data_IF_593943531095
#
_entry.id   IF_593943531095
#
_cell.length_a   1.000
_cell.length_b   1.000
_cell.length_c   1.000
_cell.angle_alpha   90.00
_cell.angle_beta   90.00
_cell.angle_gamma   90.00
#
_symmetry.space_group_name_H-M   'P 1'
#
loop_
_entity.id
_entity.type
_entity.pdbx_description
1 polymer ?
#
# COMPACT_ATOMS: atom_id res chain seq x y z
N UNK A 1 16.81 -56.48 -16.22
CA UNK A 1 16.89 -57.31 -14.90
C UNK A 1 18.10 -57.83 -14.75
N UNK A 2 18.29 -58.59 -13.71
CA UNK A 2 18.29 -57.52 -12.28
C UNK A 2 19.92 -57.23 -11.74
N UNK A 3 19.70 -57.01 -10.08
CA UNK A 3 19.27 -56.78 -9.23
C UNK A 3 19.78 -55.43 -8.27
N UNK A 4 19.25 -55.31 -7.17
CA UNK A 4 18.73 -55.79 -6.27
C UNK A 4 18.64 -54.41 -4.95
N UNK A 5 17.58 -54.03 -4.44
CA UNK A 5 17.33 -54.65 -3.23
C UNK A 5 17.99 -53.45 -1.76
N UNK A 6 17.96 -53.24 -0.82
CA UNK A 6 16.47 -53.13 -0.06
C UNK A 6 16.76 -52.43 0.72
N UNK A 7 15.67 -51.82 1.62
CA UNK A 7 15.30 -51.49 2.81
C UNK A 7 16.25 -50.36 3.80
N UNK A 8 15.80 -50.11 5.45
CA UNK A 8 14.55 -49.73 6.14
C UNK A 8 15.43 -49.14 6.91
N UNK A 9 14.31 -47.86 7.91
CA UNK A 9 15.00 -47.66 8.80
C UNK A 9 13.61 -46.49 9.93
N UNK A 10 12.63 -47.02 10.49
CA UNK A 10 11.94 -45.84 11.23
C UNK A 10 12.87 -45.81 12.38
N UNK A 11 12.55 -44.83 12.92
CA UNK A 11 12.45 -44.65 14.50
C UNK A 11 12.00 -43.41 15.23
N UNK A 12 10.80 -43.95 15.79
CA UNK A 12 9.86 -42.78 16.23
C UNK A 12 11.06 -42.72 17.89
N UNK A 13 10.28 -41.61 18.27
CA UNK A 13 10.35 -41.40 19.74
C UNK A 13 9.38 -39.52 19.84
N UNK A 14 8.53 -39.94 20.98
CA UNK A 14 7.56 -38.64 21.55
C UNK A 14 8.02 -38.42 22.62
N UNK A 15 7.72 -37.08 23.21
CA UNK A 15 7.77 -36.29 23.93
C UNK A 15 6.83 -35.35 24.43
N UNK A 16 6.01 -35.37 25.29
CA UNK A 16 5.42 -34.03 26.00
C UNK A 16 5.77 -33.26 27.11
N UNK A 17 6.37 -32.46 26.83
CA UNK A 17 6.03 -31.77 28.43
C UNK A 17 5.98 -30.04 28.56
N UNK A 18 4.96 -29.89 29.44
CA UNK A 18 4.45 -28.17 29.68
C UNK A 18 5.29 -27.90 30.47
N UNK A 19 5.94 -26.76 30.50
CA UNK A 19 6.48 -26.20 31.61
C UNK A 19 6.18 -24.61 31.50
N UNK A 20 5.61 -23.92 32.66
CA UNK A 20 5.41 -22.76 32.91
C UNK A 20 6.34 -21.59 33.56
N UNK A 21 6.81 -20.79 32.40
CA UNK A 21 7.32 -19.17 32.86
C UNK A 21 6.42 -18.61 32.82
N UNK A 22 6.22 -17.77 33.96
CA UNK A 22 5.71 -16.24 34.32
C UNK A 22 6.74 -15.83 34.74
N UNK A 23 6.71 -14.43 34.28
CA UNK A 23 7.51 -13.47 34.70
C UNK A 23 8.58 -12.08 33.60
N UNK A 24 7.36 -11.42 33.07
CA UNK A 24 8.30 -10.33 32.93
C UNK A 24 7.18 -9.30 32.34
N UNK A 25 6.22 -7.98 33.31
CA UNK A 25 5.96 -6.49 33.53
C UNK A 25 6.27 -6.07 31.83
N UNK A 26 4.31 -6.02 32.05
CA UNK A 26 4.04 -4.67 30.80
C UNK A 26 3.76 -3.45 31.59
N UNK A 27 4.81 -2.49 31.67
CA UNK A 27 5.23 -0.88 32.50
C UNK A 27 3.80 -0.41 31.61
N UNK A 28 3.17 0.27 32.41
CA UNK A 28 1.80 1.21 32.56
C UNK A 28 2.43 2.52 31.94
N UNK A 29 2.51 2.70 30.58
CA UNK A 29 2.54 4.45 30.49
C UNK A 29 1.53 5.62 30.54
N UNK A 30 1.89 6.87 30.42
CA UNK A 30 1.29 7.57 31.62
C UNK A 30 0.24 8.55 30.30
N UNK A 31 -0.84 8.76 30.77
CA UNK A 31 -1.92 10.38 30.25
C UNK A 31 -1.53 10.81 31.36
N UNK A 32 -1.15 11.93 31.25
CA UNK A 32 -1.18 13.04 32.42
C UNK A 32 -1.64 14.43 31.03
N UNK A 33 -2.83 14.80 31.25
CA UNK A 33 -3.31 15.82 30.72
C UNK A 33 -3.17 16.79 32.28
N UNK A 34 -2.65 18.17 31.82
CA UNK A 34 -2.28 19.02 33.00
C UNK A 34 -4.03 19.61 32.42
N UNK A 35 -4.54 20.36 33.71
CA UNK A 35 -5.55 21.10 33.90
C UNK A 35 -5.35 22.28 34.92
N UNK A 36 -4.79 23.54 35.17
CA UNK A 36 -4.25 24.20 35.81
C UNK A 36 -5.88 24.85 36.25
N UNK A 37 -6.26 25.18 37.10
CA UNK A 37 -6.24 25.91 38.82
C UNK A 37 -6.92 27.50 38.17
N UNK A 38 -7.80 28.39 39.08
CA UNK A 38 -8.00 28.01 40.72
C UNK A 38 -9.32 28.69 41.07
N UNK A 39 -8.95 28.36 42.87
CA UNK A 39 -10.46 29.15 43.03
C UNK A 39 -9.82 30.45 43.73
N UNK A 40 -11.47 31.37 43.88
CA UNK A 40 -11.77 32.43 44.86
C UNK A 40 -12.95 32.70 44.45
N UNK A 41 -14.04 33.66 45.16
CA UNK A 41 -14.11 33.24 46.29
C UNK A 41 -14.60 35.24 47.02
N UNK A 42 -15.65 34.86 47.32
CA UNK A 42 -16.11 36.22 48.35
C UNK A 42 -16.71 37.65 47.87
N UNK A 43 -18.19 38.33 47.72
CA UNK A 43 -19.10 39.11 47.71
C UNK A 43 -19.34 40.57 48.36
N UNK A 44 -20.01 41.04 48.12
CA UNK A 44 -20.76 41.97 48.52
C UNK A 44 -21.35 43.03 47.85
N UNK A 45 -23.15 43.70 48.16
CA UNK A 45 -24.03 44.21 47.31
C UNK A 45 -23.26 45.63 47.79
N UNK A 46 -23.33 46.69 46.57
CA UNK A 46 -23.50 47.83 46.76
C UNK A 46 -23.55 48.60 45.02
N UNK A 47 -25.49 49.25 44.69
CA UNK A 47 -25.83 50.11 43.58
C UNK A 47 -25.19 51.54 43.88
N UNK A 48 -24.31 52.10 42.90
CA UNK A 48 -25.07 53.10 42.63
C UNK A 48 -24.90 53.82 41.01
N UNK A 49 -25.87 53.59 40.17
CA UNK A 49 -25.58 54.36 39.01
C UNK A 49 -24.62 55.54 38.71
N UNK A 50 -23.94 55.18 37.50
CA UNK A 50 -23.12 56.69 36.82
C UNK A 50 -23.20 56.05 35.56
N UNK A 51 -23.29 56.92 34.42
CA UNK A 51 -23.82 57.27 33.31
C UNK A 51 -22.51 56.56 32.41
N UNK A 52 -23.65 55.32 31.51
CA UNK A 52 -22.70 54.87 30.14
C UNK A 52 -22.28 56.06 29.22
N UNK A 53 -20.61 56.36 29.37
CA UNK A 53 -20.36 56.46 27.60
C UNK A 53 -19.72 55.43 27.49
N UNK A 54 -20.85 54.93 26.45
CA UNK A 54 -20.29 53.66 25.40
C UNK A 54 -19.05 54.12 24.51
N UNK A 55 -17.91 53.59 25.24
CA UNK A 55 -16.97 53.43 24.21
C UNK A 55 -16.90 52.43 23.36
N UNK A 56 -16.46 52.89 22.05
CA UNK A 56 -16.70 51.89 20.85
C UNK A 56 -15.80 50.79 21.13
N UNK A 57 -16.15 49.20 21.31
CA UNK A 57 -14.91 48.55 21.32
C UNK A 57 -13.98 48.94 20.02
N UNK A 58 -12.54 49.19 19.35
CA UNK A 58 -11.86 48.98 19.02
C UNK A 58 -11.68 47.07 18.65
N UNK A 59 -12.16 47.03 17.10
CA UNK A 59 -11.89 45.97 16.67
C UNK A 59 -10.66 45.38 16.63
N UNK A 60 -9.76 44.70 17.56
CA UNK A 60 -8.74 43.73 17.54
C UNK A 60 -9.06 43.53 16.28
N UNK A 61 -7.81 43.60 15.27
CA UNK A 61 -7.85 43.31 13.91
C UNK A 61 -6.73 42.56 14.27
N UNK A 62 -7.41 40.82 14.18
CA UNK A 62 -6.60 39.25 14.21
C UNK A 62 -5.34 39.36 12.99
N UNK A 63 -4.23 39.55 13.41
CA UNK A 63 -3.07 39.57 12.75
C UNK A 63 -2.82 38.30 11.96
N UNK A 64 -3.61 37.99 10.82
CA UNK A 64 -3.45 36.36 10.03
C UNK A 64 -1.81 36.29 10.19
N UNK A 65 -1.16 35.44 11.01
CA UNK A 65 -0.06 34.93 11.33
C UNK A 65 0.00 33.89 9.67
N UNK A 66 1.56 34.73 9.24
CA UNK A 66 1.64 33.90 8.01
C UNK A 66 1.82 32.49 8.59
N UNK A 67 0.98 31.61 8.24
CA UNK A 67 0.92 29.81 7.92
C UNK A 67 2.19 29.38 7.02
N UNK A 68 3.03 28.95 8.15
CA UNK A 68 4.16 28.02 7.97
C UNK A 68 3.75 26.99 6.58
N UNK A 69 3.94 27.35 5.44
CA UNK A 69 4.33 25.97 4.51
C UNK A 69 4.19 24.86 4.75
N UNK A 70 3.03 24.23 4.59
CA UNK A 70 3.09 22.46 5.12
C UNK A 70 4.43 22.04 4.47
N UNK A 71 5.19 20.91 4.96
CA UNK A 71 6.54 20.71 4.73
C UNK A 71 6.03 19.73 3.54
N UNK A 72 7.17 20.28 2.49
CA UNK A 72 7.21 18.95 1.27
C UNK A 72 7.41 17.63 2.21
N UNK A 73 5.99 16.51 1.35
CA UNK A 73 6.54 14.90 1.99
C UNK A 73 7.87 14.79 1.18
N UNK A 74 9.11 14.47 2.02
CA UNK A 74 10.15 13.89 1.67
C UNK A 74 10.19 13.14 2.90
N UNK A 75 10.14 11.87 2.32
CA UNK A 75 10.04 10.81 3.58
C UNK A 75 11.26 10.10 2.39
N UNK A 76 11.82 10.48 1.34
CA UNK A 76 12.94 9.98 0.75
C UNK A 76 12.72 9.26 -0.42
N UNK A 77 11.51 9.17 -1.01
CA UNK A 77 10.84 8.76 -1.75
C UNK A 77 9.69 9.37 -2.70
N UNK A 78 10.02 10.57 -2.99
CA UNK A 78 9.25 11.51 -3.66
C UNK A 78 9.69 11.25 -5.56
N UNK A 79 10.34 10.53 -5.53
CA UNK A 79 10.95 9.84 -6.91
C UNK A 79 9.64 9.41 -7.79
N UNK A 80 9.33 10.01 -9.00
CA UNK A 80 7.98 8.94 -9.74
C UNK A 80 8.70 7.60 -9.87
N UNK A 81 7.54 6.64 -9.66
CA UNK A 81 7.45 5.52 -10.43
C UNK A 81 7.85 5.01 -11.23
N UNK A 82 9.34 4.74 -11.19
CA UNK A 82 10.35 4.13 -12.55
C UNK A 82 9.54 3.78 -13.46
N UNK A 83 9.91 4.21 -14.90
CA UNK A 83 9.02 3.43 -16.04
C UNK A 83 9.84 2.32 -16.47
N UNK A 84 9.57 1.27 -16.74
CA UNK A 84 9.75 -0.31 -17.43
C UNK A 84 9.38 -0.55 -18.59
N UNK A 85 10.04 -1.76 -19.36
CA UNK A 85 9.08 -2.11 -20.74
C UNK A 85 7.93 -2.74 -20.68
N UNK A 86 7.14 -2.64 -21.43
CA UNK A 86 5.86 -3.05 -21.43
C UNK A 86 6.15 -4.66 -21.70
N UNK A 87 7.18 -5.33 -22.34
CA UNK A 87 7.34 -6.56 -22.79
C UNK A 87 6.16 -6.85 -23.97
N UNK A 88 6.40 -8.57 -24.15
CA UNK A 88 5.75 -8.97 -25.47
C UNK A 88 4.02 -8.89 -25.58
N UNK A 89 3.73 -9.09 -23.88
CA UNK A 89 2.25 -9.77 -23.77
C UNK A 89 1.00 -8.69 -23.64
N UNK A 90 1.59 -7.48 -23.72
CA UNK A 90 0.13 -6.13 -23.62
C UNK A 90 -0.71 -6.15 -24.19
N UNK A 91 -1.94 -6.55 -24.32
CA UNK A 91 -3.00 -6.00 -24.89
C UNK A 91 -4.31 -5.16 -24.69
N UNK A 92 -4.21 -4.40 -25.46
CA UNK A 92 -5.12 -3.30 -25.51
C UNK A 92 -6.77 -4.09 -25.17
N UNK A 93 -7.83 -2.86 -24.88
CA UNK A 93 -9.19 -2.91 -24.64
C UNK A 93 -9.34 -4.34 -23.27
N UNK A 94 -8.40 -4.07 -22.48
CA UNK A 94 -8.63 -5.21 -21.16
C UNK A 94 -10.21 -4.57 -20.62
N UNK A 95 -10.72 -5.36 -20.09
CA UNK A 95 -11.97 -5.29 -19.35
C UNK A 95 -11.56 -4.42 -17.68
N UNK A 96 -12.79 -3.64 -17.37
CA UNK A 96 -12.64 -2.84 -16.45
C UNK A 96 -13.56 -3.84 -15.08
N UNK A 97 -12.31 -4.26 -14.55
CA UNK A 97 -12.85 -5.01 -13.32
C UNK A 97 -11.28 -4.93 -12.34
N UNK A 98 -11.49 -4.71 -10.70
CA UNK A 98 -10.56 -4.96 -9.76
C UNK A 98 -10.32 -6.17 -9.55
N UNK A 99 -11.13 -7.38 -9.88
CA UNK A 99 -10.68 -8.79 -9.90
C UNK A 99 -10.50 -9.52 -11.15
N UNK A 100 -9.39 -9.76 -11.59
CA UNK A 100 -8.88 -10.66 -12.30
C UNK A 100 -8.52 -11.59 -12.51
N UNK A 101 -9.21 -12.58 -11.54
CA UNK A 101 -9.35 -14.11 -11.18
C UNK A 101 -10.53 -15.00 -11.70
N UNK A 102 -10.47 -15.80 -12.32
CA UNK A 102 -11.64 -16.47 -12.69
C UNK A 102 -12.15 -17.82 -11.52
N UNK A 103 -13.40 -17.85 -11.23
CA UNK A 103 -13.14 -19.37 -9.91
C UNK A 103 -12.66 -20.30 -10.51
N UNK A 104 -12.06 -21.46 -9.69
CA UNK A 104 -11.41 -22.32 -9.85
C UNK A 104 -10.11 -21.74 -10.21
N UNK A 105 -9.38 -20.84 -10.56
CA UNK A 105 -8.04 -20.95 -11.11
C UNK A 105 -7.22 -21.06 -10.31
N UNK A 106 -5.92 -22.05 -10.61
CA UNK A 106 -5.19 -22.28 -9.63
C UNK A 106 -4.35 -21.17 -9.32
N UNK A 107 -3.41 -21.30 -8.14
CA UNK A 107 -2.37 -20.56 -7.84
C UNK A 107 -2.57 -19.87 -6.22
N UNK A 108 -1.82 -19.59 -5.92
CA UNK A 108 -1.93 -18.44 -4.39
C UNK A 108 -2.42 -17.45 -4.51
N UNK A 109 -3.89 -17.22 -4.00
CA UNK A 109 -4.82 -15.72 -4.02
C UNK A 109 -3.67 -14.65 -2.97
N UNK A 110 -3.98 -13.59 -4.46
CA UNK A 110 -3.35 -12.12 -4.20
C UNK A 110 -3.73 -11.00 -4.16
N UNK A 111 -3.77 -10.17 -3.32
CA UNK A 111 -4.69 -9.08 -2.89
C UNK A 111 -3.33 -8.18 -3.14
N UNK A 112 -3.26 -7.50 -3.95
CA UNK A 112 -2.44 -6.07 -4.21
C UNK A 112 -3.85 -4.71 -3.57
N UNK A 113 -3.09 -3.78 -3.17
CA UNK A 113 -3.28 -2.27 -2.95
C UNK A 113 -2.68 -0.95 -2.66
N UNK A 114 -3.19 0.17 -2.79
CA UNK A 114 -2.25 0.97 -2.97
C UNK A 114 -2.52 2.54 -3.27
N UNK A 115 -2.21 3.46 -2.93
CA UNK A 115 -2.76 4.72 -3.39
C UNK A 115 -1.77 5.28 -4.85
N UNK A 116 -2.69 5.88 -5.82
CA UNK A 116 -1.55 6.84 -6.96
C UNK A 116 -1.98 8.31 -6.48
N UNK A 117 -0.17 9.08 -5.92
CA UNK A 117 0.33 10.19 -5.97
C UNK A 117 0.77 10.73 -6.82
N UNK A 118 0.23 12.22 -6.77
CA UNK A 118 1.13 13.62 -7.51
C UNK A 118 2.61 13.15 -7.25
N UNK A 119 3.62 14.59 -7.91
CA UNK A 119 4.68 14.55 -7.27
C UNK A 119 4.34 15.73 -5.88
N UNK A 120 3.38 16.38 -6.40
CA UNK A 120 2.73 16.96 -4.54
C UNK A 120 2.47 16.20 -3.70
N UNK A 121 2.50 15.31 -3.51
CA UNK A 121 1.89 14.18 -2.69
C UNK A 121 0.21 13.77 -2.58
N UNK A 122 -0.25 14.58 -3.95
CA UNK A 122 -1.76 14.61 -3.64
C UNK A 122 -1.99 13.30 -4.12
N UNK A 123 -3.36 12.79 -3.77
CA UNK A 123 -3.79 11.69 -4.11
C UNK A 123 -4.57 12.04 -5.58
N UNK A 124 -4.26 10.74 -6.26
CA UNK A 124 -4.60 11.34 -7.72
C UNK A 124 -5.98 10.00 -7.72
N UNK A 125 -7.26 10.98 -7.72
CA UNK A 125 -8.47 10.47 -7.94
C UNK A 125 -8.63 10.01 -9.57
N UNK A 126 -9.24 9.19 -10.42
CA UNK A 126 -9.56 8.51 -11.04
C UNK A 126 -8.53 8.14 -12.29
N UNK A 127 -7.72 8.50 -11.75
CA UNK A 127 -6.12 7.42 -12.45
C UNK A 127 -6.17 5.76 -12.78
N UNK A 128 -6.35 5.95 -13.85
CA UNK A 128 -6.39 4.57 -14.55
C UNK A 128 -4.82 3.45 -14.30
N UNK A 129 -5.35 2.36 -13.97
CA UNK A 129 -4.31 1.17 -13.71
C UNK A 129 -5.15 0.31 -14.69
N UNK A 130 -4.39 -0.27 -15.06
CA UNK A 130 -4.14 -1.50 -16.20
C UNK A 130 -3.21 -2.47 -16.25
N UNK A 131 -3.87 -3.68 -15.42
CA UNK A 131 -2.63 -4.72 -15.15
C UNK A 131 -2.86 -5.51 -15.98
N UNK A 132 -1.80 -6.36 -15.97
CA UNK A 132 -1.36 -8.05 -17.05
C UNK A 132 -0.43 -8.84 -15.54
N UNK A 133 -0.65 -9.76 -15.94
CA UNK A 133 0.60 -10.91 -15.65
C UNK A 133 0.40 -12.47 -16.23
N UNK A 134 1.27 -13.02 -15.70
CA UNK A 134 1.17 -14.46 -16.46
C UNK A 134 -0.02 -15.19 -14.97
N UNK A 135 -0.25 -16.37 -15.97
CA UNK A 135 -1.23 -17.42 -14.34
C UNK A 135 -0.54 -17.96 -13.71
N UNK A 136 -0.67 -19.17 -13.05
CA UNK A 136 0.40 -19.86 -12.05
C UNK A 136 1.40 -20.46 -12.69
N UNK A 137 1.00 -20.88 -13.69
CA UNK A 137 2.40 -22.37 -14.18
C UNK A 137 3.21 -20.47 -15.44
N UNK A 138 3.22 -19.55 -15.38
CA UNK A 138 3.89 -18.78 -16.13
C UNK A 138 3.77 -18.37 -17.14
N UNK A 139 2.31 -19.06 -18.28
CA UNK A 139 1.95 -18.29 -19.41
C UNK A 139 0.92 -16.72 -19.56
N UNK A 140 1.22 -15.97 -20.38
CA UNK A 140 0.19 -14.72 -20.71
C UNK A 140 -0.90 -15.67 -21.56
N UNK A 141 -2.39 -15.54 -21.07
CA UNK A 141 -3.12 -15.00 -22.46
C UNK A 141 -3.26 -14.17 -22.88
N UNK A 142 -2.62 -14.69 -24.59
CA UNK A 142 -3.31 -13.66 -25.47
C UNK A 142 -4.46 -14.01 -26.08
N UNK A 143 -5.08 -14.90 -26.16
CA UNK A 143 -6.22 -15.20 -26.87
C UNK A 143 -7.70 -13.98 -26.16
N UNK A 144 -7.47 -14.63 -25.27
CA UNK A 144 -8.82 -13.54 -23.98
C UNK A 144 -7.97 -12.87 -23.53
N UNK A 145 -8.69 -12.50 -22.10
CA UNK A 145 -8.26 -11.64 -21.34
C UNK A 145 -8.02 -12.12 -19.93
N UNK A 146 -7.60 -13.33 -19.34
CA UNK A 146 -7.84 -13.73 -18.27
C UNK A 146 -6.59 -13.01 -17.88
N UNK A 147 -6.49 -12.98 -16.53
CA UNK A 147 -5.74 -11.85 -15.61
C UNK A 147 -5.26 -11.06 -16.18
N UNK A 148 -6.15 -10.29 -16.59
CA UNK A 148 -6.10 -9.01 -17.65
C UNK A 148 -7.04 -7.87 -17.31
N UNK A 149 -7.11 -6.44 -16.79
CA UNK A 149 -8.27 -5.94 -16.44
C UNK A 149 -7.75 -4.42 -15.71
N UNK A 150 -8.41 -3.55 -16.50
CA UNK A 150 -7.89 -2.43 -15.75
C UNK A 150 -8.93 -1.58 -14.72
N UNK A 151 -8.86 -0.82 -13.79
CA UNK A 151 -9.39 0.10 -12.75
C UNK A 151 -9.27 1.36 -12.77
N UNK A 152 -9.87 2.05 -12.28
CA UNK A 152 -9.97 3.43 -12.22
C UNK A 152 -9.24 3.51 -10.23
N UNK A 153 -8.60 4.45 -10.02
CA UNK A 153 -8.74 5.20 -8.55
C UNK A 153 -9.76 5.55 -8.00
N UNK A 154 -9.82 5.51 -6.70
CA UNK A 154 -10.98 6.33 -6.26
C UNK A 154 -11.05 7.50 -5.47
N UNK A 155 -12.08 8.33 -4.61
CA UNK A 155 -11.57 9.74 -5.14
C UNK A 155 -10.53 10.20 -3.71
N UNK A 156 -9.88 9.21 -3.06
CA UNK A 156 -8.78 9.33 -2.42
C UNK A 156 -7.36 8.73 -2.54
N UNK A 157 -7.68 8.39 -4.47
CA UNK A 157 -6.61 7.84 -5.28
C UNK A 157 -6.37 6.57 -4.61
N UNK A 158 -7.16 5.68 -3.85
CA UNK A 158 -7.10 4.41 -3.97
C UNK A 158 -7.32 3.06 -4.91
N UNK A 159 -6.44 2.41 -5.08
CA UNK A 159 -7.15 1.12 -5.69
C UNK A 159 -6.83 -0.34 -4.78
N UNK A 160 -7.34 -1.34 -5.41
CA UNK A 160 -7.45 -2.79 -5.20
C UNK A 160 -7.58 -3.64 -6.34
N UNK A 161 -6.78 -4.75 -6.17
CA UNK A 161 -6.12 -5.66 -7.42
C UNK A 161 -6.81 -6.84 -6.90
N UNK A 162 -7.52 -7.72 -7.19
CA UNK A 162 -7.93 -9.00 -6.44
C UNK A 162 -7.44 -10.21 -7.99
N UNK A 163 -6.34 -11.02 -7.22
CA UNK A 163 -5.45 -11.88 -8.10
C UNK A 163 -4.95 -12.73 -7.70
N UNK A 164 -3.99 -13.83 -8.62
CA UNK A 164 -2.74 -14.83 -7.95
C UNK A 164 -1.76 -14.58 -7.70
N UNK A 165 -0.93 -14.75 -7.26
CA UNK A 165 0.94 -14.98 -7.22
C UNK A 165 1.04 -15.74 -8.69
N UNK A 166 1.65 -14.49 -9.80
CA UNK A 166 1.99 -15.03 -11.11
C UNK A 166 2.78 -16.08 -11.24
N UNK A 167 3.05 -17.26 -12.08
CA UNK A 167 4.60 -17.91 -11.86
C UNK A 167 5.40 -17.48 -12.84
N UNK A 168 6.66 -18.05 -12.44
CA UNK A 168 7.57 -17.45 -13.48
C UNK A 168 7.86 -17.82 -14.86
N UNK A 169 7.39 -16.42 -15.78
CA UNK A 169 7.85 -16.58 -16.54
C UNK A 169 9.60 -16.87 -17.11
N UNK A 170 9.97 -17.64 -18.30
CA UNK A 170 11.14 -17.99 -18.17
C UNK A 170 12.37 -16.95 -18.49
N UNK A 171 13.79 -16.75 -18.04
CA UNK A 171 14.24 -15.38 -17.55
C UNK A 171 14.13 -14.46 -17.34
N UNK A 172 12.90 -14.94 -16.59
CA UNK A 172 12.25 -13.16 -16.01
C UNK A 172 12.13 -13.65 -14.23
N UNK A 173 12.37 -12.48 -13.58
CA UNK A 173 11.91 -12.94 -11.76
C UNK A 173 9.80 -12.44 -11.74
N UNK A 174 9.39 -12.96 -10.58
CA UNK A 174 8.19 -12.66 -10.58
C UNK A 174 7.90 -11.59 -10.75
N UNK A 175 6.97 -11.31 -11.63
CA UNK A 175 6.33 -9.58 -11.67
C UNK A 175 4.95 -9.84 -12.07
N UNK A 176 4.43 -8.52 -12.13
CA UNK A 176 2.58 -8.05 -12.54
C UNK A 176 3.34 -6.64 -12.92
N UNK A 177 3.02 -6.73 -14.33
CA UNK A 177 2.85 -5.63 -15.22
C UNK A 177 1.54 -4.52 -15.17
N UNK A 178 1.97 -2.96 -15.25
CA UNK A 178 0.87 -2.28 -15.05
C UNK A 178 0.55 -1.33 -15.95
N UNK A 179 0.05 -0.37 -16.34
CA UNK A 179 -0.03 1.06 -17.28
C UNK A 179 -0.72 1.70 -15.87
N UNK A 180 -0.38 3.05 -15.27
CA UNK A 180 -0.84 3.74 -14.69
C UNK A 180 -0.76 4.98 -15.48
N UNK A 181 -2.06 5.91 -15.67
CA UNK A 181 -2.03 7.23 -16.06
C UNK A 181 -3.19 8.05 -14.95
N UNK A 182 -2.61 9.23 -15.07
CA UNK A 182 -3.55 10.16 -14.67
C UNK A 182 -4.63 10.95 -15.64
N UNK A 183 -5.50 11.26 -15.48
CA UNK A 183 -6.94 11.86 -16.42
C UNK A 183 -5.91 12.53 -17.04
N UNK A 184 -6.42 12.26 -18.32
CA UNK A 184 -5.67 13.23 -19.70
C UNK A 184 -3.86 13.17 -19.92
N UNK A 185 -3.13 12.55 -18.50
CA UNK A 185 -1.19 12.49 -18.74
C UNK A 185 -1.06 11.69 -19.56
N UNK A 186 0.38 11.56 -19.46
CA UNK A 186 1.24 10.42 -20.26
C UNK A 186 0.92 9.22 -19.39
N UNK A 187 1.14 8.12 -20.10
CA UNK A 187 0.93 6.85 -19.91
C UNK A 187 2.49 6.14 -18.89
N UNK A 188 2.24 5.37 -17.82
CA UNK A 188 3.21 5.13 -17.18
C UNK A 188 3.44 3.35 -17.44
N UNK A 189 4.32 2.98 -17.93
CA UNK A 189 4.41 1.57 -18.10
C UNK A 189 5.28 0.88 -17.15
N UNK A 190 5.15 -0.24 -16.28
CA UNK A 190 5.98 -0.56 -15.28
C UNK A 190 5.60 -2.03 -14.77
N UNK A 191 6.48 -2.44 -13.71
CA UNK A 191 6.28 -3.62 -13.49
C UNK A 191 6.72 -3.87 -12.05
N UNK A 192 5.67 -4.73 -11.43
CA UNK A 192 5.79 -4.72 -9.65
C UNK A 192 6.18 -5.80 -9.43
N UNK A 193 7.28 -5.85 -8.82
CA UNK A 193 8.00 -7.04 -8.37
C UNK A 193 7.82 -7.62 -6.86
N UNK A 194 8.59 -8.96 -6.37
CA UNK A 194 8.07 -9.96 -5.23
C UNK A 194 9.35 -9.74 -4.28
N UNK A 195 9.09 -9.43 -3.09
CA UNK A 195 10.54 -9.73 -2.13
C UNK A 195 10.70 -11.36 -2.40
N UNK A 196 12.10 -11.44 -1.77
CA UNK A 196 12.73 -12.75 -1.64
C UNK A 196 12.29 -13.96 -2.78
N UNK A 197 12.61 -12.88 -3.88
CA UNK A 197 12.34 -14.21 -5.44
C UNK A 197 13.98 -14.34 -5.69
N UNK A 198 14.40 -15.49 -5.51
CA UNK A 198 15.92 -16.14 -5.86
C UNK A 198 16.68 -15.55 -7.27
N UNK A 199 15.67 -15.46 -8.39
CA UNK A 199 15.64 -14.47 -9.73
C UNK A 199 15.69 -12.87 -9.32
N UNK A 200 15.61 -12.05 -8.52
CA UNK A 200 15.44 -10.70 -8.14
C UNK A 200 17.29 -10.52 -8.86
N UNK A 201 17.92 -11.17 -7.96
CA UNK A 201 19.69 -10.87 -8.13
C UNK A 201 19.90 -10.85 -9.84
N UNK A 202 18.90 -11.91 -10.64
CA UNK A 202 19.54 -12.06 -11.74
C UNK A 202 18.38 -11.37 -13.54
N UNK A 203 18.01 -11.30 -12.72
CA UNK A 203 17.15 -10.69 -13.39
C UNK A 203 17.49 -8.88 -13.78
N UNK A 204 17.71 -8.76 -15.07
CA UNK A 204 18.23 -6.87 -15.16
C UNK A 204 17.34 -5.98 -15.34
N UNK A 205 16.12 -6.33 -15.21
CA UNK A 205 14.84 -5.93 -14.72
C UNK A 205 14.46 -5.70 -13.55
N UNK A 206 14.85 -6.18 -12.74
CA UNK A 206 14.32 -6.24 -11.55
C UNK A 206 15.02 -4.56 -10.61
N UNK A 207 13.86 -4.36 -10.28
CA UNK A 207 14.32 -2.51 -9.32
C UNK A 207 14.01 -2.39 -7.96
N UNK A 208 14.70 -2.58 -6.90
CA UNK A 208 14.02 -2.45 -5.77
C UNK A 208 12.89 -1.29 -5.64
N UNK A 209 12.64 -0.37 -6.33
CA UNK A 209 12.16 0.48 -6.03
C UNK A 209 10.88 0.61 -6.66
N UNK A 210 10.33 -0.68 -7.52
CA UNK A 210 9.36 -1.43 -7.79
C UNK A 210 9.19 -2.25 -7.03
N UNK A 211 9.34 -2.67 -5.86
CA UNK A 211 9.36 -4.19 -4.92
C UNK A 211 7.67 -3.91 -3.67
N UNK A 212 7.02 -4.36 -4.22
CA UNK A 212 5.74 -4.70 -3.04
C UNK A 212 5.86 -5.29 -2.06
N UNK A 213 5.47 -4.19 -0.60
CA UNK A 213 5.44 -4.67 0.53
C UNK A 213 4.46 -5.84 0.87
N UNK A 214 4.49 -7.58 0.68
CA UNK A 214 4.28 -8.75 0.81
C UNK A 214 4.10 -9.02 1.85
N UNK A 215 2.79 -9.53 2.43
CA UNK A 215 2.88 -10.11 3.43
C UNK A 215 1.72 -11.31 3.35
N UNK A 216 2.32 -12.50 3.75
CA UNK A 216 1.77 -14.13 3.79
C UNK A 216 0.95 -14.64 5.25
N UNK A 217 -0.48 -14.44 4.95
CA UNK A 217 -1.52 -14.86 5.43
C UNK A 217 -1.79 -16.46 5.46
N UNK A 218 -3.28 -17.07 5.98
CA UNK A 218 -3.67 -18.07 6.32
C UNK A 218 -4.44 -18.56 4.31
N UNK A 219 -5.15 -17.72 3.73
CA UNK A 219 -5.71 -17.94 3.06
C UNK A 219 -5.18 -16.94 1.70
N UNK A 220 -3.64 -16.81 1.53
CA UNK A 220 -3.19 -16.39 0.64
C UNK A 220 -2.19 -15.00 0.68
N UNK A 221 -2.12 -13.97 0.00
CA UNK A 221 -0.91 -12.84 0.09
C UNK A 221 -1.61 -11.65 0.10
N UNK A 222 -1.18 -10.38 0.44
CA UNK A 222 -1.31 -9.03 0.41
C UNK A 222 -0.58 -8.67 0.17
N UNK A 223 -0.32 -7.68 -0.65
CA UNK A 223 0.64 -7.05 -1.05
C UNK A 223 0.56 -4.86 -1.25
N UNK A 224 1.40 -4.30 -0.78
CA UNK A 224 1.08 -2.94 -1.17
C UNK A 224 2.15 -2.12 -1.59
N UNK A 225 1.78 -1.44 -2.34
CA UNK A 225 2.32 -0.58 -3.52
C UNK A 225 1.92 0.57 -3.53
N UNK A 226 2.34 1.54 -3.58
CA UNK A 226 1.49 3.06 -4.09
C UNK A 226 2.64 4.01 -5.25
N UNK A 227 1.94 4.32 -6.39
CA UNK A 227 2.22 4.99 -7.18
C UNK A 227 2.79 6.24 -6.73
N UNK A 228 3.82 6.94 -7.38
CA UNK A 228 3.95 8.31 -7.65
C UNK A 228 3.76 8.48 -9.24
N UNK A 229 3.13 9.60 -9.60
CA UNK A 229 3.14 9.82 -11.23
C UNK A 229 3.82 11.39 -11.07
N UNK A 230 3.94 11.16 -12.69
CA UNK A 230 5.28 12.78 -12.80
C UNK A 230 4.02 13.58 -13.12
N UNK A 231 3.07 14.11 -12.48
CA UNK A 231 1.92 15.28 -12.54
C UNK A 231 2.03 16.01 -11.28
N UNK A 232 1.66 17.46 -11.81
CA UNK A 232 1.12 18.31 -10.92
C UNK A 232 0.52 18.44 -9.95
#
# INVERSE_FOLDING_TARGET
MPADEQETGTGHDSGTSTGTGTGQENGISRKNFIVAAGAAGIGALALPTAVSAVAAPAQARAEQQPLTPTPKCDDGDDSPTHSQMEGPYFKPGSPERASIVTPGMPGTPLTVSGTVYSLSCRPVAHALLDFWQADYYGNYDNYRYTLRGHQYTDASGRFTLTTIVPGLYPGRTRHIHVKAQAPYQQILTTQLYFPNEPRNGSDTLYDPALLMKVQTGPSGRTAKFDFVLQVP
#
